data_IF_387033777688
#
_entry.id   IF_387033777688
#
_cell.length_a   1.000
_cell.length_b   1.000
_cell.length_c   1.000
_cell.angle_alpha   90.00
_cell.angle_beta   90.00
_cell.angle_gamma   90.00
#
_symmetry.space_group_name_H-M   'P 1'
#
loop_
_entity.id
_entity.type
_entity.pdbx_description
1 polymer ?
#
# COMPACT_ATOMS: atom_id res chain seq x y z
N UNK A 1 -23.75 13.80 9.83
CA UNK A 1 -22.42 14.72 8.76
C UNK A 1 -21.48 15.21 9.30
N UNK A 2 -20.40 15.31 8.52
CA UNK A 2 -18.96 16.42 9.18
C UNK A 2 -19.20 17.33 8.22
N UNK A 3 -18.78 18.79 8.29
CA UNK A 3 -18.63 19.46 7.35
C UNK A 3 -17.73 20.44 7.43
N UNK A 4 -16.41 20.81 6.76
CA UNK A 4 -15.38 21.64 6.76
C UNK A 4 -15.53 22.68 5.80
N UNK A 5 -15.10 24.36 5.94
CA UNK A 5 -14.95 24.83 5.03
C UNK A 5 -13.22 24.81 4.92
N UNK A 6 -13.30 24.33 3.65
CA UNK A 6 -11.29 24.76 3.09
C UNK A 6 -11.46 25.74 2.22
N UNK A 7 -10.70 26.54 2.82
CA UNK A 7 -10.33 28.07 2.07
C UNK A 7 -8.66 27.74 1.35
N UNK A 8 -8.36 28.73 0.61
CA UNK A 8 -7.09 28.98 -0.15
C UNK A 8 -7.28 28.17 -2.09
N UNK A 9 -8.46 27.73 -1.98
CA UNK A 9 -8.68 27.42 -3.38
C UNK A 9 -8.50 28.70 -4.71
N UNK A 10 -8.43 28.11 -5.82
CA UNK A 10 -8.16 28.95 -6.97
C UNK A 10 -9.23 28.56 -8.02
N UNK A 11 -10.22 29.48 -7.66
CA UNK A 11 -11.76 28.91 -8.63
C UNK A 11 -10.93 28.34 -10.00
N UNK A 12 -12.33 27.14 -10.57
CA UNK A 12 -11.50 26.62 -11.89
C UNK A 12 -10.64 25.49 -11.66
N UNK A 13 -9.85 25.56 -10.50
CA UNK A 13 -8.60 24.21 -10.43
C UNK A 13 -8.93 22.87 -10.08
N UNK A 14 -8.43 22.29 -10.38
CA UNK A 14 -8.89 20.72 -9.59
C UNK A 14 -8.00 20.46 -8.79
N UNK A 15 -8.30 19.98 -7.74
CA UNK A 15 -8.26 19.27 -6.50
C UNK A 15 -7.98 18.17 -6.04
N UNK A 16 -7.75 17.13 -5.30
CA UNK A 16 -8.08 15.96 -5.12
C UNK A 16 -8.04 15.84 -3.67
N UNK A 17 -9.16 15.30 -3.29
CA UNK A 17 -9.58 14.76 -2.10
C UNK A 17 -9.29 13.57 -1.62
N UNK A 18 -8.19 13.44 -0.58
CA UNK A 18 -7.93 12.08 -0.17
C UNK A 18 -8.06 11.36 1.57
N UNK A 19 -8.91 10.31 1.57
CA UNK A 19 -8.97 9.92 2.90
C UNK A 19 -9.05 8.83 3.05
N UNK A 20 -8.90 7.75 4.20
CA UNK A 20 -9.02 6.59 4.56
C UNK A 20 -10.57 5.96 5.32
N UNK A 21 -10.99 5.00 4.64
CA UNK A 21 -12.36 4.79 5.33
C UNK A 21 -12.78 3.19 5.40
N UNK A 22 -13.38 2.84 6.54
CA UNK A 22 -13.61 1.25 6.94
C UNK A 22 -14.75 1.41 7.61
N UNK A 23 -15.45 0.39 7.61
CA UNK A 23 -16.92 -0.14 8.07
C UNK A 23 -16.68 -1.01 9.34
N UNK A 24 -17.68 -0.87 10.52
CA UNK A 24 -17.75 -1.67 11.66
C UNK A 24 -17.73 -3.11 11.18
N UNK A 25 -17.10 -4.42 11.95
CA UNK A 25 -17.61 -5.54 11.79
C UNK A 25 -18.82 -5.89 12.33
N UNK A 26 -19.91 -6.92 11.79
CA UNK A 26 -20.84 -8.04 12.11
C UNK A 26 -21.68 -6.78 12.87
N UNK A 27 -21.66 -5.39 11.39
CA UNK A 27 -23.21 -4.76 12.02
C UNK A 27 -23.27 -3.98 10.32
N UNK A 28 -24.29 -3.21 10.46
CA UNK A 28 -25.41 -2.98 9.53
C UNK A 28 -24.56 -2.01 8.49
N UNK A 29 -24.38 -2.56 6.92
CA UNK A 29 -23.33 -1.36 6.20
C UNK A 29 -23.81 0.21 6.13
N UNK A 30 -23.03 0.89 6.72
CA UNK A 30 -23.33 2.43 6.48
C UNK A 30 -23.36 2.53 4.73
N UNK A 31 -23.55 4.22 4.64
CA UNK A 31 -23.47 4.23 3.55
C UNK A 31 -22.82 6.27 3.48
N UNK A 32 -21.42 5.54 3.22
CA UNK A 32 -20.63 7.08 3.15
C UNK A 32 -21.25 7.99 1.34
N UNK A 33 -21.58 9.27 2.06
CA UNK A 33 -21.65 10.19 1.00
C UNK A 33 -20.99 11.56 1.23
N UNK A 34 -19.89 11.40 -0.26
CA UNK A 34 -19.21 12.63 -0.04
C UNK A 34 -19.72 13.73 -1.33
N UNK A 35 -19.31 14.84 -1.04
CA UNK A 35 -20.24 16.34 -1.47
C UNK A 35 -19.05 17.67 -1.21
N UNK A 36 -18.73 17.86 -2.39
CA UNK A 36 -17.41 19.17 -2.35
C UNK A 36 -18.44 20.11 -3.04
N UNK A 37 -18.70 21.53 -2.33
CA UNK A 37 -19.68 22.48 -2.95
C UNK A 37 -20.83 22.11 -2.93
N UNK A 38 -21.77 22.47 -3.98
CA UNK A 38 -22.99 21.49 -4.13
C UNK A 38 -22.71 20.26 -4.94
N UNK A 39 -21.93 19.80 -5.16
CA UNK A 39 -21.71 18.48 -5.77
C UNK A 39 -21.37 17.36 -5.13
N UNK A 40 -22.64 16.15 -5.19
CA UNK A 40 -22.22 15.07 -4.97
C UNK A 40 -21.10 13.96 -5.85
N UNK A 41 -19.49 14.10 -4.83
CA UNK A 41 -18.98 13.22 -5.81
C UNK A 41 -18.64 11.98 -5.98
N UNK A 42 -19.27 11.47 -4.47
CA UNK A 42 -19.34 9.87 -4.36
C UNK A 42 -20.28 9.56 -3.24
N UNK A 43 -21.09 8.23 -3.62
CA UNK A 43 -21.66 7.67 -2.68
C UNK A 43 -21.30 5.89 -2.86
N UNK A 44 -20.60 5.26 -1.80
CA UNK A 44 -20.44 4.40 -1.42
C UNK A 44 -20.35 3.31 -0.41
N UNK A 45 -20.50 2.21 0.09
CA UNK A 45 -19.93 1.44 0.86
C UNK A 45 -18.82 0.94 1.15
N UNK A 46 -18.30 1.36 2.17
CA UNK A 46 -16.92 1.37 2.54
C UNK A 46 -16.12 -0.21 2.34
N UNK A 47 -15.62 -0.84 1.34
CA UNK A 47 -15.13 -2.32 1.44
C UNK A 47 -14.25 -3.27 2.26
N UNK A 48 -13.91 -2.79 3.41
CA UNK A 48 -12.87 -3.36 4.36
C UNK A 48 -13.46 -2.85 5.57
N UNK A 49 -13.14 -3.57 6.77
CA UNK A 49 -13.41 -3.75 7.93
C UNK A 49 -11.87 -3.13 8.48
N UNK A 50 -10.85 -2.85 8.08
CA UNK A 50 -10.07 -2.00 8.14
C UNK A 50 -9.42 -0.75 7.09
N UNK A 51 -9.06 0.37 7.29
CA UNK A 51 -8.71 1.43 6.71
C UNK A 51 -8.66 1.41 5.10
N UNK A 52 -8.89 1.76 4.00
CA UNK A 52 -8.81 1.68 2.96
C UNK A 52 -8.31 3.20 2.55
N UNK A 53 -7.66 3.53 1.22
CA UNK A 53 -7.58 4.99 0.93
C UNK A 53 -8.52 5.16 -0.15
N UNK A 54 -8.77 6.19 -0.54
CA UNK A 54 -9.54 6.50 -1.12
C UNK A 54 -9.09 7.81 -1.70
N UNK A 55 -9.35 8.44 -2.98
CA UNK A 55 -8.80 9.64 -4.01
C UNK A 55 -10.03 10.00 -4.74
N UNK A 56 -10.47 11.29 -4.59
CA UNK A 56 -11.31 12.01 -4.99
C UNK A 56 -11.25 13.05 -5.85
N UNK A 57 -11.18 13.36 -7.61
CA UNK A 57 -11.03 14.64 -7.94
C UNK A 57 -12.59 15.63 -7.87
N UNK A 58 -11.86 16.98 -7.51
CA UNK A 58 -13.11 17.46 -7.94
C UNK A 58 -12.14 19.31 -8.22
N UNK A 59 -13.18 20.47 -8.92
CA UNK A 59 -12.73 21.17 -9.26
C UNK A 59 -13.33 22.26 -8.66
N UNK A 60 -12.64 23.60 -8.25
CA UNK A 60 -12.61 24.34 -6.92
C UNK A 60 -13.86 25.31 -7.66
N UNK A 61 -15.45 25.95 -7.18
CA UNK A 61 -16.00 27.04 -7.85
C UNK A 61 -15.33 28.10 -6.98
N UNK A 62 -15.25 27.99 -5.98
CA UNK A 62 -15.11 29.22 -5.53
C UNK A 62 -13.44 29.00 -4.47
N UNK A 63 -13.39 30.19 -3.62
CA UNK A 63 -11.79 30.18 -2.96
C UNK A 63 -12.10 29.44 -2.01
N UNK A 64 -13.33 29.15 -1.67
CA UNK A 64 -13.79 28.16 0.01
C UNK A 64 -14.70 27.47 -0.26
N UNK A 65 -14.35 26.21 -0.38
CA UNK A 65 -15.51 25.19 -0.81
C UNK A 65 -15.86 23.76 0.32
N UNK A 66 -16.94 24.12 0.99
CA UNK A 66 -17.29 22.86 1.70
C UNK A 66 -17.43 21.44 1.51
N UNK A 67 -16.43 20.87 2.17
CA UNK A 67 -16.26 19.64 2.13
C UNK A 67 -17.26 18.66 2.75
N UNK A 68 -18.22 18.00 2.52
CA UNK A 68 -19.09 17.56 3.88
C UNK A 68 -19.39 15.90 3.22
N UNK A 69 -18.87 15.12 4.21
CA UNK A 69 -19.12 14.14 4.52
C UNK A 69 -20.08 13.29 5.49
N UNK A 70 -21.37 12.60 4.93
CA UNK A 70 -22.66 12.14 5.13
C UNK A 70 -22.27 10.45 5.48
N UNK A 71 -22.75 10.28 6.52
CA UNK A 71 -23.61 8.79 6.15
C UNK A 71 -25.12 8.80 6.04
N UNK A 72 -25.06 7.83 5.30
CA UNK A 72 -26.85 8.20 4.87
C UNK A 72 -27.60 6.76 5.24
N UNK A 73 -26.94 6.00 6.09
CA UNK A 73 -27.75 4.43 6.13
C UNK A 73 -29.35 5.05 6.58
N UNK A 74 -29.68 4.18 6.25
CA UNK A 74 -31.30 4.23 6.59
C UNK A 74 -31.91 3.79 8.07
N UNK A 75 -30.82 4.02 9.09
CA UNK A 75 -30.97 3.81 10.16
C UNK A 75 -30.40 2.47 10.64
N UNK A 76 -30.16 2.47 12.27
CA UNK A 76 -29.53 1.09 13.29
C UNK A 76 -27.85 1.43 13.32
N UNK A 77 -27.55 0.67 14.12
CA UNK A 77 -25.89 1.01 14.32
C UNK A 77 -24.93 0.57 13.06
N UNK A 78 -24.83 1.33 11.88
CA UNK A 78 -24.40 1.64 10.67
C UNK A 78 -23.09 2.46 11.03
N UNK A 79 -21.70 2.15 11.39
CA UNK A 79 -21.34 2.97 11.62
C UNK A 79 -19.84 2.86 10.05
N UNK A 80 -19.29 4.15 9.89
CA UNK A 80 -18.21 4.26 8.98
C UNK A 80 -17.44 4.66 9.64
N UNK A 81 -15.70 4.55 9.91
CA UNK A 81 -15.03 5.19 10.39
C UNK A 81 -14.12 6.15 8.89
N UNK A 82 -14.04 7.53 9.22
CA UNK A 82 -13.29 8.41 8.33
C UNK A 82 -12.00 8.89 9.01
N UNK A 83 -10.30 8.48 8.41
CA UNK A 83 -9.20 9.10 8.53
C UNK A 83 -9.11 9.58 7.84
N UNK A 84 -7.39 10.24 7.52
CA UNK A 84 -6.66 10.90 6.76
C UNK A 84 -6.78 11.89 6.09
N UNK A 85 -7.74 12.63 5.78
CA UNK A 85 -8.78 13.58 5.30
C UNK A 85 -7.78 14.54 4.62
N UNK A 86 -7.26 15.02 3.31
CA UNK A 86 -6.67 15.70 2.78
C UNK A 86 -6.95 16.22 1.97
N UNK A 87 -6.55 17.61 1.52
CA UNK A 87 -7.44 18.44 0.07
C UNK A 87 -5.74 18.78 -0.73
N UNK A 88 -5.23 18.47 -1.73
CA UNK A 88 -4.15 19.21 -2.62
C UNK A 88 -4.79 19.72 -3.88
N UNK A 89 -4.44 20.50 -4.27
CA UNK A 89 -3.97 20.69 -5.61
C UNK A 89 -4.36 19.36 -6.75
N UNK A 90 -4.76 19.37 -7.67
CA UNK A 90 -4.50 18.84 -8.83
C UNK A 90 -3.14 19.10 -9.88
N UNK A 91 -2.49 18.28 -10.47
CA UNK A 91 -1.43 18.43 -11.35
C UNK A 91 -2.17 17.82 -12.53
N UNK A 92 -1.66 18.49 -13.76
CA UNK A 92 -2.26 17.66 -15.12
C UNK A 92 -1.22 16.51 -15.36
N UNK A 93 -1.46 15.95 -16.06
CA UNK A 93 -0.58 14.70 -16.76
C UNK A 93 0.63 15.44 -17.13
N UNK A 94 1.88 15.39 -17.25
CA UNK A 94 3.17 15.50 -17.37
C UNK A 94 3.47 14.75 -18.41
N UNK A 95 4.93 14.60 -18.74
CA UNK A 95 5.17 13.59 -19.65
C UNK A 95 5.97 12.45 -18.47
N UNK A 96 6.08 11.30 -18.98
CA UNK A 96 6.76 9.83 -18.64
C UNK A 96 8.26 10.51 -18.56
N UNK A 97 8.76 10.67 -17.52
CA UNK A 97 10.02 10.41 -17.42
C UNK A 97 10.80 9.05 -17.24
N UNK A 98 11.75 8.57 -18.27
CA UNK A 98 12.31 7.33 -18.87
C UNK A 98 13.90 7.81 -18.55
N UNK A 99 14.15 7.81 -17.40
CA UNK A 99 16.16 7.86 -16.57
C UNK A 99 16.49 7.36 -17.48
N UNK A 100 17.80 7.80 -18.05
CA UNK A 100 18.78 6.57 -18.56
C UNK A 100 19.30 5.67 -18.00
N UNK A 101 19.54 4.77 -18.06
CA UNK A 101 20.19 3.11 -17.44
C UNK A 101 21.87 3.02 -16.37
N UNK A 102 22.17 4.40 -16.75
CA UNK A 102 23.43 5.60 -15.76
C UNK A 102 22.48 5.94 -14.54
N UNK A 103 21.42 6.13 -14.70
CA UNK A 103 20.53 6.61 -13.43
C UNK A 103 19.65 5.89 -13.05
N UNK A 104 19.70 4.46 -12.98
CA UNK A 104 19.21 3.42 -12.29
C UNK A 104 20.08 2.24 -11.37
N UNK A 105 19.51 1.77 -10.66
CA UNK A 105 19.76 1.03 -9.82
C UNK A 105 19.10 -0.21 -9.81
N UNK A 106 19.90 -1.69 -8.89
CA UNK A 106 18.68 -2.60 -8.76
C UNK A 106 19.17 -3.21 -7.61
N UNK A 107 18.27 -4.06 -7.14
CA UNK A 107 18.34 -4.70 -5.91
C UNK A 107 19.43 -6.02 -6.13
N UNK A 108 19.23 -6.46 -7.44
CA UNK A 108 20.25 -7.52 -8.15
C UNK A 108 19.80 -8.07 -9.85
N UNK A 109 20.89 -8.41 -10.37
CA UNK A 109 20.92 -8.22 -11.74
C UNK A 109 21.17 -9.34 -12.36
N UNK A 110 20.52 -10.45 -12.91
CA UNK A 110 20.92 -10.98 -14.00
C UNK A 110 22.33 -11.80 -14.05
N UNK A 111 22.66 -12.75 -13.60
CA UNK A 111 24.53 -12.94 -14.29
C UNK A 111 25.41 -11.34 -14.04
N UNK A 112 25.09 -10.67 -13.35
CA UNK A 112 25.48 -9.70 -12.65
C UNK A 112 26.51 -8.43 -13.94
N UNK A 113 25.74 -8.20 -14.63
CA UNK A 113 25.65 -7.63 -15.81
C UNK A 113 26.37 -6.01 -15.61
N UNK A 114 26.79 -5.13 -16.21
CA UNK A 114 27.02 -3.95 -16.17
C UNK A 114 25.83 -2.94 -16.74
N UNK A 115 25.31 -2.07 -15.83
CA UNK A 115 24.07 -1.09 -16.03
C UNK A 115 24.01 -0.94 -17.54
N UNK A 116 22.83 -0.88 -18.21
CA UNK A 116 23.07 -0.54 -19.39
C UNK A 116 23.42 -1.54 -20.31
N UNK A 117 23.82 -3.08 -19.64
CA UNK A 117 23.58 -4.22 -20.86
C UNK A 117 22.91 -5.43 -20.29
N UNK A 118 22.84 -6.55 -21.03
CA UNK A 118 22.38 -7.71 -20.88
C UNK A 118 20.36 -6.99 -19.97
N UNK A 119 20.48 -7.64 -18.79
CA UNK A 119 19.39 -8.14 -18.23
C UNK A 119 19.41 -6.25 -16.93
N UNK A 120 20.42 -5.74 -17.31
CA UNK A 120 20.52 -4.33 -16.34
C UNK A 120 20.05 -3.33 -17.59
N UNK A 121 18.84 -3.34 -18.42
CA UNK A 121 18.42 -2.41 -18.90
C UNK A 121 16.62 -2.09 -19.39
N UNK A 122 16.23 -1.34 -18.04
CA UNK A 122 14.92 -1.14 -17.61
C UNK A 122 14.44 -0.31 -18.30
N UNK A 123 15.23 0.56 -18.98
CA UNK A 123 14.12 2.14 -20.14
C UNK A 123 12.77 1.18 -20.18
N UNK A 124 12.20 2.28 -20.08
CA UNK A 124 10.70 1.46 -21.53
C UNK A 124 11.28 1.54 -23.19
N UNK A 125 10.46 0.51 -23.54
CA UNK A 125 10.95 0.41 -25.09
C UNK A 125 12.19 -0.10 -25.13
N UNK A 126 12.51 -0.35 -24.18
CA UNK A 126 14.52 -1.43 -24.50
C UNK A 126 14.43 -2.39 -24.83
N UNK A 127 15.39 -2.97 -25.54
CA UNK A 127 15.18 -4.05 -26.45
C UNK A 127 15.80 -5.53 -25.56
N UNK A 128 16.07 -4.64 -24.09
CA UNK A 128 15.90 -5.54 -22.96
C UNK A 128 15.28 -5.56 -21.53
N UNK A 129 15.67 -5.94 -20.58
CA UNK A 129 14.63 -5.28 -19.01
C UNK A 129 15.84 -5.31 -17.99
N UNK A 130 15.14 -4.98 -16.82
CA UNK A 130 16.11 -5.50 -15.79
C UNK A 130 15.35 -7.01 -15.34
N UNK A 131 16.56 -7.37 -15.13
CA UNK A 131 15.73 -9.29 -14.73
C UNK A 131 16.47 -9.19 -13.54
N UNK A 132 15.70 -9.89 -12.46
CA UNK A 132 16.45 -9.82 -10.60
C UNK A 132 17.35 -11.33 -10.89
N UNK A 133 18.44 -11.18 -10.49
CA UNK A 133 19.16 -12.99 -10.18
C UNK A 133 18.24 -13.43 -9.19
N UNK A 134 17.74 -13.05 -8.30
CA UNK A 134 16.97 -13.48 -7.25
C UNK A 134 15.71 -13.77 -7.59
N UNK A 135 14.52 -14.57 -7.43
CA UNK A 135 13.18 -14.36 -7.92
C UNK A 135 12.55 -14.86 -6.65
N UNK A 136 12.70 -13.95 -5.81
CA UNK A 136 12.04 -13.46 -4.50
C UNK A 136 10.79 -12.14 -4.28
N UNK A 137 9.66 -12.10 -3.53
CA UNK A 137 9.34 -10.98 -3.46
C UNK A 137 10.39 -9.58 -2.80
N UNK A 138 10.29 -8.69 -3.06
CA UNK A 138 11.04 -7.38 -2.56
C UNK A 138 12.65 -6.85 -3.00
N UNK A 139 12.40 -7.51 -4.33
CA UNK A 139 13.42 -6.87 -5.60
C UNK A 139 12.82 -6.07 -5.80
N UNK A 140 13.99 -4.90 -6.56
CA UNK A 140 13.68 -3.89 -7.03
C UNK A 140 14.56 -3.29 -7.69
N UNK A 141 13.56 -2.11 -8.77
CA UNK A 141 14.37 -1.44 -9.97
C UNK A 141 14.31 -0.28 -8.89
N UNK A 142 15.23 0.78 -8.69
CA UNK A 142 14.92 2.29 -8.70
C UNK A 142 15.68 3.17 -9.85
N UNK A 143 14.81 4.35 -9.84
CA UNK A 143 14.71 5.10 -10.90
C UNK A 143 15.53 6.92 -10.22
N UNK A 144 16.53 7.07 -10.36
CA UNK A 144 16.68 8.38 -10.68
C UNK A 144 16.36 9.38 -11.33
N UNK A 145 15.34 10.18 -10.98
CA UNK A 145 15.46 11.42 -11.84
C UNK A 145 16.05 12.78 -12.24
N UNK A 146 17.19 12.57 -11.27
CA UNK A 146 18.20 13.56 -10.93
C UNK A 146 17.47 14.80 -10.50
N UNK A 147 16.03 15.32 -10.21
CA UNK A 147 15.94 16.13 -9.61
C UNK A 147 14.35 16.04 -8.92
N UNK A 148 14.35 16.77 -8.00
CA UNK A 148 13.20 16.90 -7.38
C UNK A 148 11.62 17.06 -8.29
N UNK A 149 10.56 16.22 -8.89
CA UNK A 149 9.67 15.79 -9.43
C UNK A 149 8.20 15.86 -8.61
N UNK A 150 7.27 16.69 -8.92
CA UNK A 150 5.97 15.78 -8.63
C UNK A 150 5.76 14.96 -9.56
N UNK A 151 5.58 13.66 -8.70
CA UNK A 151 5.19 12.37 -9.21
C UNK A 151 4.01 12.02 -9.08
N UNK A 152 3.00 11.78 -10.38
CA UNK A 152 1.69 11.18 -9.87
C UNK A 152 1.42 10.01 -9.73
N UNK A 153 2.52 8.87 -10.79
CA UNK A 153 1.98 7.90 -11.21
C UNK A 153 3.14 6.98 -11.91
N UNK A 154 2.87 5.71 -11.93
CA UNK A 154 4.03 4.51 -12.58
C UNK A 154 3.99 4.58 -14.03
N UNK A 155 4.80 3.90 -14.84
CA UNK A 155 4.96 3.48 -16.32
C UNK A 155 5.68 2.06 -16.16
N UNK A 156 5.13 0.72 -16.07
CA UNK A 156 6.12 -0.52 -16.48
C UNK A 156 5.10 -1.11 -17.82
N UNK A 157 6.58 -1.66 -18.26
CA UNK A 157 6.37 -3.14 -19.56
C UNK A 157 7.14 -4.22 -19.00
N UNK A 158 6.62 -5.38 -19.65
CA UNK A 158 7.77 -6.37 -19.32
C UNK A 158 8.41 -6.86 -20.07
N UNK A 159 9.41 -7.77 -20.00
CA UNK A 159 10.40 -8.06 -20.89
C UNK A 159 10.47 -8.01 -22.12
N UNK A 160 10.82 -7.60 -23.04
CA UNK A 160 11.01 -7.84 -24.35
C UNK A 160 10.74 -8.91 -24.81
N UNK A 161 10.05 -9.53 -25.84
CA UNK A 161 10.08 -11.07 -26.48
C UNK A 161 10.53 -12.30 -25.50
N UNK A 162 10.48 -12.09 -23.84
CA UNK A 162 11.15 -13.14 -22.81
C UNK A 162 9.51 -14.09 -22.61
N UNK A 163 8.60 -13.83 -22.85
CA UNK A 163 7.58 -14.18 -21.76
C UNK A 163 7.84 -14.18 -20.36
N UNK A 164 8.24 -13.20 -19.80
CA UNK A 164 8.73 -12.68 -18.48
C UNK A 164 8.38 -11.43 -17.98
N UNK A 165 7.51 -10.88 -16.88
CA UNK A 165 6.78 -9.71 -16.56
C UNK A 165 6.59 -9.69 -14.64
N UNK A 166 7.07 -8.24 -14.77
CA UNK A 166 6.45 -8.17 -13.18
C UNK A 166 4.73 -7.91 -13.28
N UNK A 167 3.85 -8.61 -12.30
CA UNK A 167 2.59 -8.66 -12.19
C UNK A 167 1.87 -7.55 -11.53
N UNK A 168 2.20 -7.20 -9.88
CA UNK A 168 1.89 -6.64 -8.75
C UNK A 168 3.31 -5.70 -8.48
N UNK A 169 3.94 -4.33 -7.83
CA UNK A 169 4.70 -3.89 -6.98
C UNK A 169 4.19 -3.13 -5.87
N UNK A 170 4.73 -2.61 -5.45
CA UNK A 170 4.87 -1.68 -4.48
C UNK A 170 5.54 -0.21 -4.96
N UNK A 171 5.43 0.87 -4.33
CA UNK A 171 6.28 1.97 -4.92
C UNK A 171 6.75 2.60 -3.70
N UNK A 172 7.76 2.84 -3.68
CA UNK A 172 8.76 3.95 -2.57
C UNK A 172 9.39 5.12 -3.26
N UNK A 173 9.26 6.36 -1.94
CA UNK A 173 10.12 7.43 -2.86
C UNK A 173 10.77 7.76 -1.82
N UNK A 174 11.46 8.85 -2.50
CA UNK A 174 12.54 9.47 -1.75
C UNK A 174 12.97 10.58 -2.57
N UNK A 175 13.56 12.05 -1.72
CA UNK A 175 13.79 13.10 -1.75
C UNK A 175 15.42 13.17 -1.77
N UNK A 176 15.96 12.72 -1.12
CA UNK A 176 17.79 12.36 -0.56
C UNK A 176 18.16 11.23 -1.36
N UNK A 177 17.33 10.01 -1.21
CA UNK A 177 18.05 8.53 -1.76
C UNK A 177 18.12 7.67 -0.45
N UNK A 178 18.11 8.17 0.62
CA UNK A 178 18.35 8.18 1.94
C UNK A 178 17.05 7.48 2.88
N UNK A 179 16.23 8.77 2.69
CA UNK A 179 15.15 8.46 3.66
C UNK A 179 13.71 7.91 2.98
N UNK A 180 13.34 7.21 3.12
CA UNK A 180 12.48 6.53 1.85
C UNK A 180 10.97 6.34 2.03
N UNK A 181 9.47 6.85 2.00
CA UNK A 181 8.04 6.84 2.00
C UNK A 181 7.68 5.54 1.06
N UNK A 182 6.48 5.44 2.08
CA UNK A 182 5.50 4.13 0.70
C UNK A 182 4.60 5.25 0.47
N UNK A 183 4.07 4.80 -0.73
CA UNK A 183 3.00 6.02 -1.17
C UNK A 183 1.92 4.48 -1.38
N UNK A 184 2.06 3.33 -0.57
CA UNK A 184 0.73 3.25 -0.14
C UNK A 184 0.26 2.06 -1.47
N UNK A 185 -0.41 1.24 -1.47
CA UNK A 185 -1.42 0.06 -2.25
C UNK A 185 -0.44 -1.03 -2.74
N UNK A 186 -0.90 -1.63 -3.67
CA UNK A 186 -0.08 -2.96 -4.21
C UNK A 186 -1.15 -2.29 -5.82
N UNK A 187 -0.16 -1.98 -6.77
CA UNK A 187 -0.22 -2.02 -8.33
C UNK A 187 -0.16 -2.78 -8.95
N UNK A 188 -1.68 -3.12 -10.64
CA UNK A 188 -1.27 -4.02 -11.16
C UNK A 188 0.12 -3.66 -12.12
N UNK A 189 0.73 -4.25 -13.09
CA UNK A 189 1.70 -4.27 -13.66
C UNK A 189 1.02 -4.91 -14.78
N UNK A 190 1.99 -5.65 -15.50
CA UNK A 190 2.11 -6.52 -16.67
C UNK A 190 1.03 -7.90 -16.84
N UNK A 191 0.19 -7.62 -17.63
CA UNK A 191 0.04 -9.39 -18.09
C UNK A 191 1.03 -9.78 -19.15
N UNK A 192 1.61 -9.30 -19.98
CA UNK A 192 2.36 -9.39 -21.11
C UNK A 192 3.68 -8.72 -21.45
N UNK A 193 4.75 -8.76 -22.09
CA UNK A 193 5.70 -8.43 -22.25
C UNK A 193 5.48 -7.08 -23.02
N UNK A 194 5.33 -6.01 -23.45
CA UNK A 194 5.05 -5.12 -24.32
C UNK A 194 4.12 -4.09 -24.28
N UNK A 195 3.15 -4.24 -23.85
CA UNK A 195 2.14 -3.12 -23.66
C UNK A 195 2.57 -2.64 -22.12
N UNK A 196 2.81 -0.80 -22.40
CA UNK A 196 2.65 -0.10 -20.99
C UNK A 196 1.42 0.11 -20.53
N UNK A 197 1.82 -0.13 -19.08
CA UNK A 197 0.87 -0.13 -17.88
C UNK A 197 0.74 1.21 -17.36
N UNK A 198 0.12 2.09 -17.15
CA UNK A 198 -0.03 3.52 -16.27
C UNK A 198 -0.87 3.04 -14.71
N UNK A 199 -0.39 3.11 -13.89
CA UNK A 199 -1.02 3.64 -12.28
C UNK A 199 -0.82 4.83 -12.15
N UNK A 200 -1.94 5.40 -11.73
CA UNK A 200 -2.08 6.91 -10.86
C UNK A 200 -1.70 6.82 -9.51
N UNK A 201 -1.12 7.54 -8.44
CA UNK A 201 -0.75 6.91 -6.90
C UNK A 201 -2.39 7.56 -6.45
N UNK A 202 -2.46 7.19 -5.28
CA UNK A 202 -3.75 7.95 -4.44
C UNK A 202 -3.61 8.92 -4.40
N UNK A 203 -2.00 9.75 -4.50
CA UNK A 203 -1.97 10.91 -4.19
C UNK A 203 -0.39 11.54 -4.98
N UNK A 204 -0.55 12.32 -5.52
CA UNK A 204 1.35 13.30 -6.24
C UNK A 204 2.42 13.30 -4.73
N UNK A 205 3.83 12.56 -5.33
CA UNK A 205 4.42 13.02 -4.34
C UNK A 205 5.59 13.67 -5.10
N UNK A 206 6.16 14.47 -4.25
CA UNK A 206 7.70 14.85 -4.33
C UNK A 206 8.45 14.44 -4.04
N UNK A 207 9.60 13.91 -5.11
CA UNK A 207 10.57 12.66 -5.13
C UNK A 207 11.48 13.18 -6.07
N UNK A 208 12.61 13.00 -5.50
CA UNK A 208 13.95 12.17 -6.94
C UNK A 208 13.98 11.05 -7.04
N UNK A 209 13.71 10.16 -6.52
CA UNK A 209 14.18 8.71 -6.22
C UNK A 209 12.73 8.10 -6.42
N UNK A 210 12.84 6.59 -7.24
CA UNK A 210 11.48 5.98 -7.05
C UNK A 210 11.80 4.34 -7.21
N UNK A 211 11.51 3.87 -6.18
CA UNK A 211 11.53 2.28 -5.94
C UNK A 211 10.48 1.39 -6.77
N UNK A 212 10.46 0.58 -7.72
CA UNK A 212 9.57 -0.35 -7.92
C UNK A 212 10.02 -1.48 -6.63
N UNK A 213 9.11 -1.76 -5.88
CA UNK A 213 9.38 -3.32 -5.03
C UNK A 213 8.41 -4.24 -5.57
N UNK A 214 8.87 -5.32 -6.39
CA UNK A 214 7.99 -6.44 -6.64
C UNK A 214 7.37 -7.42 -5.93
N UNK A 215 5.85 -7.68 -5.63
CA UNK A 215 5.20 -8.67 -4.99
C UNK A 215 4.57 -9.63 -5.93
N UNK A 216 4.72 -9.50 -7.42
CA UNK A 216 4.15 -10.48 -7.72
C UNK A 216 4.77 -10.73 -9.41
N UNK A 217 5.26 -12.11 -9.76
CA UNK A 217 5.33 -11.84 -11.47
C UNK A 217 5.42 -13.42 -12.03
N UNK A 218 5.47 -13.10 -13.18
CA UNK A 218 5.19 -14.24 -14.32
C UNK A 218 6.14 -14.62 -15.04
N UNK A 219 6.94 -15.74 -14.71
CA UNK A 219 7.96 -16.84 -14.79
C UNK A 219 9.45 -16.01 -14.36
N UNK A 220 10.01 -15.04 -14.41
CA UNK A 220 10.91 -14.17 -13.77
C UNK A 220 10.42 -12.84 -13.07
N UNK A 221 11.21 -12.22 -12.35
CA UNK A 221 11.13 -10.63 -12.23
C UNK A 221 11.88 -9.98 -13.41
N UNK A 222 11.12 -9.42 -14.56
CA UNK A 222 11.27 -8.88 -15.73
C UNK A 222 10.47 -8.04 -15.58
N UNK A 223 11.23 -6.32 -15.93
CA UNK A 223 10.55 -4.73 -15.43
C UNK A 223 11.50 -4.49 -16.76
N UNK A 224 10.42 -3.30 -17.66
CA UNK A 224 11.02 -1.84 -17.91
C UNK A 224 9.97 -0.62 -17.36
N UNK A 225 10.63 0.13 -16.62
CA UNK A 225 9.69 1.22 -16.01
C UNK A 225 9.94 2.60 -16.56
N UNK A 226 9.22 3.86 -16.29
CA UNK A 226 9.44 5.01 -16.32
C UNK A 226 8.73 5.63 -15.19
N UNK A 227 8.55 7.19 -15.14
CA UNK A 227 7.74 7.47 -13.87
C UNK A 227 6.94 8.53 -14.69
N UNK A 228 5.48 8.72 -14.45
CA UNK A 228 4.69 9.87 -14.78
C UNK A 228 4.54 11.06 -13.58
N UNK A 229 5.12 12.48 -14.07
CA UNK A 229 4.94 13.19 -13.92
C UNK A 229 3.79 13.98 -13.59
N UNK A 230 3.69 15.42 -13.10
CA UNK A 230 2.64 16.18 -13.37
C UNK A 230 3.36 17.70 -13.42
N UNK A 231 2.26 18.46 -14.04
CA UNK A 231 2.92 19.61 -14.21
C UNK A 231 1.79 20.67 -13.68
N UNK A 232 2.04 21.38 -12.44
CA UNK A 232 1.88 22.42 -12.01
C UNK A 232 1.02 23.22 -12.70
N UNK A 233 -0.61 22.98 -12.25
CA UNK A 233 -1.36 24.19 -13.08
C UNK A 233 -0.65 25.45 -13.57
N UNK A 234 -0.23 26.25 -14.65
CA UNK A 234 0.21 27.08 -15.11
C UNK A 234 -0.06 28.09 -14.64
N UNK A 235 0.29 29.29 -13.24
CA UNK A 235 -0.50 30.22 -12.58
C UNK A 235 -0.31 31.27 -13.78
N UNK A 236 -1.90 32.10 -13.82
CA UNK A 236 -1.90 33.22 -14.05
C UNK A 236 -1.04 34.46 -13.05
N UNK A 237 0.03 35.07 -13.89
CA UNK A 237 0.67 35.60 -13.24
C UNK A 237 1.89 35.85 -11.54
N UNK A 238 2.38 34.12 -12.04
CA UNK A 238 3.75 33.95 -11.43
C UNK A 238 4.24 34.06 -10.32
N UNK A 239 3.59 33.74 -9.28
CA UNK A 239 3.38 33.95 -7.55
C UNK A 239 3.12 32.20 -6.88
N UNK A 240 4.38 31.59 -7.11
CA UNK A 240 4.12 30.27 -5.90
C UNK A 240 3.30 30.19 -5.24
N UNK A 241 2.24 29.08 -5.13
CA UNK A 241 1.32 29.32 -3.65
C UNK A 241 2.46 28.85 -2.74
N UNK A 242 1.81 29.21 -1.28
CA UNK A 242 2.54 28.92 -0.59
C UNK A 242 1.37 27.35 -0.19
N UNK A 243 2.88 26.37 0.48
CA UNK A 243 1.91 25.52 1.08
C UNK A 243 1.26 25.72 2.08
N UNK A 244 0.30 25.37 2.49
CA UNK A 244 -0.43 26.09 3.70
C UNK A 244 -0.50 24.42 4.40
N UNK A 245 -0.05 23.93 5.30
CA UNK A 245 -0.03 22.81 5.97
C UNK A 245 -1.07 23.37 6.95
N UNK A 246 -2.66 22.83 6.96
CA UNK A 246 -3.82 22.81 7.95
C UNK A 246 -4.13 20.68 8.67
N UNK A 247 -3.78 21.48 9.69
CA UNK A 247 -3.83 20.34 10.65
C UNK A 247 -5.30 20.28 11.09
N UNK A 248 -5.80 19.23 10.50
CA UNK A 248 -7.37 18.85 11.23
C UNK A 248 -7.37 18.19 12.14
N UNK A 249 -7.61 19.15 13.46
CA UNK A 249 -7.65 18.63 15.11
C UNK A 249 -9.35 17.60 14.71
N UNK A 250 -9.12 16.49 15.75
CA UNK A 250 -10.48 15.90 15.87
C UNK A 250 -11.50 16.69 16.28
N UNK A 251 -12.10 17.03 16.55
CA UNK A 251 -13.66 17.46 17.51
C UNK A 251 -13.98 16.17 18.21
N UNK A 252 -13.91 16.97 19.32
CA UNK A 252 -14.49 15.98 20.32
C UNK A 252 -16.38 16.25 20.81
N UNK A 253 -16.86 14.77 20.34
CA UNK A 253 -18.55 15.08 20.45
C UNK A 253 -18.74 14.29 21.67
N UNK A 254 -19.03 15.78 22.05
CA UNK A 254 -20.06 16.08 23.34
C UNK A 254 -20.82 14.58 23.31
N UNK A 255 -21.07 14.03 24.20
CA UNK A 255 -22.08 13.32 25.03
C UNK A 255 -23.15 13.97 25.02
N UNK A 256 -24.47 14.21 24.17
CA UNK A 256 -25.50 14.69 24.92
C UNK A 256 -26.32 13.02 25.92
N UNK A 257 -26.14 13.83 26.93
CA UNK A 257 -27.06 12.73 28.08
C UNK A 257 -28.44 12.64 27.62
N UNK A 258 -29.03 11.63 27.15
CA UNK A 258 -30.43 11.19 26.91
C UNK A 258 -30.93 11.15 28.51
N UNK A 259 -31.95 11.82 28.52
CA UNK A 259 -32.92 11.74 30.07
C UNK A 259 -33.43 10.32 29.48
N UNK A 260 -33.12 9.89 31.55
CA UNK A 260 -33.65 8.43 31.71
C UNK A 260 -35.46 8.13 31.71
N UNK A 261 -36.19 7.55 31.21
CA UNK A 261 -37.29 7.76 30.65
C UNK A 261 -38.01 7.49 32.13
N UNK A 262 -39.59 7.88 31.95
CA UNK A 262 -39.99 7.43 33.27
C UNK A 262 -40.70 6.24 33.63
N UNK A 263 -40.36 5.94 35.12
CA UNK A 263 -40.74 4.72 35.29
C UNK A 263 -42.09 4.66 35.54
N UNK A 264 -42.15 2.53 35.11
CA UNK A 264 -43.52 1.72 35.57
C UNK A 264 -43.05 0.61 36.42
N UNK A 265 -44.22 1.24 37.75
CA UNK A 265 -43.92 0.55 39.12
C UNK A 265 -44.14 -1.12 38.94
N UNK A 266 -43.37 -1.59 40.12
CA UNK A 266 -43.98 -2.81 40.36
C UNK A 266 -44.28 -4.49 39.45
N UNK A 267 -43.55 -5.58 39.49
CA UNK A 267 -43.04 -6.31 41.15
C UNK A 267 -42.93 -7.91 40.66
N UNK A 268 -42.62 -8.99 41.36
CA UNK A 268 -41.80 -9.05 42.58
C UNK A 268 -40.53 -10.46 41.90
N UNK A 269 -39.49 -10.26 42.66
CA UNK A 269 -38.78 -11.24 42.15
C UNK A 269 -38.25 -12.47 42.28
N UNK A 270 -38.04 -12.91 41.50
CA UNK A 270 -38.11 -14.81 41.60
C UNK A 270 -36.23 -14.93 42.07
N UNK A 271 -35.77 -15.95 43.02
CA UNK A 271 -34.58 -15.85 43.41
C UNK A 271 -33.80 -17.31 42.62
N UNK A 272 -32.71 -16.62 42.62
CA UNK A 272 -31.90 -17.71 41.33
C UNK A 272 -30.50 -17.64 42.03
N UNK A 273 -30.31 -19.05 41.94
CA UNK A 273 -29.23 -19.73 43.13
C UNK A 273 -27.27 -19.16 42.92
N UNK A 274 -26.39 -19.30 43.73
CA UNK A 274 -25.08 -18.84 43.47
C UNK A 274 -24.06 -19.61 43.02
N UNK A 275 -23.24 -19.27 42.32
CA UNK A 275 -22.30 -20.16 40.99
C UNK A 275 -21.09 -21.09 42.39
N UNK A 276 -20.70 -21.68 41.90
CA UNK A 276 -19.69 -22.16 43.09
C UNK A 276 -18.15 -21.59 42.91
N UNK A 277 -17.36 -21.41 44.09
CA UNK A 277 -16.56 -21.19 44.66
C UNK A 277 -15.20 -21.92 44.48
N UNK A 278 -14.47 -21.05 43.19
CA UNK A 278 -12.91 -21.63 43.02
C UNK A 278 -12.06 -21.41 44.64
N UNK A 279 -12.12 -22.91 45.41
CA UNK A 279 -10.77 -22.68 46.38
C UNK A 279 -9.65 -22.69 45.99
N UNK A 280 -8.97 -21.27 46.97
CA UNK A 280 -7.16 -21.68 47.01
C UNK A 280 -6.45 -21.82 48.22
N UNK A 281 -6.17 -22.92 48.81
CA UNK A 281 -5.11 -23.20 49.71
C UNK A 281 -4.01 -24.10 49.32
N UNK A 282 -2.79 -23.60 50.24
CA UNK A 282 -1.90 -23.12 50.66
C UNK A 282 -0.68 -23.51 51.11
N UNK A 283 0.41 -22.65 51.10
CA UNK A 283 1.78 -22.37 51.53
C UNK A 283 1.98 -24.01 52.27
N UNK A 284 3.25 -24.70 52.08
CA UNK A 284 4.78 -24.57 52.78
C UNK A 284 4.99 -25.73 53.06
N UNK A 285 6.04 -26.56 52.76
CA UNK A 285 7.22 -26.14 53.58
C UNK A 285 8.75 -26.83 52.73
N UNK A 286 9.77 -26.80 53.59
CA UNK A 286 11.20 -26.80 53.33
C UNK A 286 11.89 -28.57 52.80
N UNK A 287 13.00 -28.91 52.39
CA UNK A 287 13.80 -29.71 52.72
C UNK A 287 14.39 -30.28 51.46
N UNK A 288 15.90 -29.72 51.49
CA UNK A 288 16.88 -31.01 51.14
C UNK A 288 16.83 -31.41 49.84
N UNK A 289 17.96 -31.48 48.79
CA UNK A 289 19.57 -31.80 49.21
C UNK A 289 20.37 -31.60 48.08
N UNK A 290 21.52 -31.35 47.59
CA UNK A 290 22.74 -31.89 46.95
C UNK A 290 22.20 -32.44 45.01
N UNK A 291 23.67 -31.98 43.89
CA UNK A 291 24.37 -31.85 43.91
C UNK A 291 25.14 -31.59 42.83
N UNK A 292 25.75 -30.70 42.08
CA UNK A 292 26.83 -30.46 40.71
C UNK A 292 27.19 -31.51 40.20
N UNK A 293 28.24 -31.85 39.56
CA UNK A 293 28.00 -30.98 37.97
C UNK A 293 28.38 -32.36 36.25
N UNK A 294 28.72 -31.17 35.17
CA UNK A 294 29.32 -31.64 34.55
C UNK A 294 29.44 -33.02 33.20
N UNK A 295 29.42 -32.55 32.31
CA UNK A 295 30.63 -33.22 30.97
C UNK A 295 30.75 -34.70 30.26
N UNK A 296 29.93 -34.18 28.86
CA UNK A 296 30.68 -35.51 27.98
C UNK A 296 30.83 -36.87 28.15
N UNK A 297 30.90 -37.19 26.73
CA UNK A 297 30.99 -38.32 25.59
C UNK A 297 29.77 -39.13 25.43
N UNK A 298 29.50 -38.98 23.31
CA UNK A 298 30.62 -39.95 22.61
C UNK A 298 30.46 -41.50 22.78
N UNK A 299 30.11 -42.44 21.88
CA UNK A 299 30.18 -43.54 21.07
C UNK A 299 28.81 -43.54 20.10
N UNK A 300 28.58 -43.99 19.16
CA UNK A 300 28.97 -44.76 18.22
C UNK A 300 28.31 -46.26 18.10
N UNK A 301 28.13 -46.59 16.49
CA UNK A 301 28.03 -47.70 15.97
C UNK A 301 26.63 -48.06 15.85
N UNK A 302 26.36 -48.26 14.41
CA UNK A 302 27.06 -49.86 13.52
C UNK A 302 26.79 -49.21 11.96
N UNK A 303 27.23 -49.97 11.08
CA UNK A 303 27.13 -50.34 9.76
C UNK A 303 26.46 -51.71 9.34
N UNK A 304 26.10 -50.94 7.91
CA UNK A 304 26.03 -52.44 7.05
C UNK A 304 25.98 -51.78 5.17
N UNK A 305 26.87 -52.25 4.48
CA UNK A 305 26.70 -52.07 3.51
C UNK A 305 25.55 -52.96 2.50
N UNK A 306 24.56 -52.86 1.54
CA UNK A 306 25.28 -53.62 0.24
C UNK A 306 24.07 -53.05 -0.84
N UNK A 307 25.19 -53.30 -2.05
CA UNK A 307 24.87 -53.71 -3.74
C UNK A 307 23.55 -52.62 -4.51
N UNK A 308 24.21 -52.28 -5.82
CA UNK A 308 24.37 -52.15 -6.77
C UNK A 308 23.51 -52.17 -8.20
N UNK A 309 23.66 -51.50 -9.08
CA UNK A 309 22.91 -51.28 -10.29
C UNK A 309 23.29 -50.53 -11.17
N UNK A 310 24.49 -50.59 -12.01
CA UNK A 310 24.44 -49.66 -12.97
C UNK A 310 23.48 -50.14 -14.08
N UNK A 311 23.26 -48.45 -14.75
CA UNK A 311 22.96 -48.75 -16.39
C UNK A 311 22.95 -48.21 -16.94
N UNK A 312 24.17 -47.84 -17.91
CA UNK A 312 24.62 -47.24 -18.78
C UNK A 312 23.49 -46.93 -20.48
N UNK A 313 23.49 -46.04 -21.20
CA UNK A 313 23.37 -46.13 -22.85
C UNK A 313 22.38 -47.23 -23.63
N UNK A 314 21.52 -46.38 -24.16
CA UNK A 314 21.76 -46.28 -25.53
C UNK A 314 21.37 -45.32 -26.50
N UNK A 315 22.08 -44.58 -26.97
CA UNK A 315 21.66 -43.19 -28.46
C UNK A 315 20.88 -44.39 -29.50
N UNK A 316 20.35 -43.67 -30.28
CA UNK A 316 19.94 -44.27 -31.80
C UNK A 316 19.21 -42.75 -32.32
N UNK A 317 20.72 -42.35 -33.13
CA UNK A 317 20.05 -41.86 -34.16
C UNK A 317 19.21 -42.12 -34.92
N UNK A 318 18.32 -41.84 -36.12
CA UNK A 318 18.26 -42.31 -37.42
C UNK A 318 17.19 -41.19 -37.89
N UNK A 319 17.57 -40.48 -39.40
CA UNK A 319 16.96 -39.68 -39.52
C UNK A 319 15.75 -40.13 -40.51
N UNK A 320 14.91 -38.87 -40.72
CA UNK A 320 14.27 -38.67 -41.87
C UNK A 320 13.12 -37.21 -41.98
#
# INVERSE_FOLDING_TARGET
SITQSVDHHIPGRAYVLQFSTAKQKDKKDPTVRIVVGDKELRRFIPAFHTFSLSSLQYTASSRTVDIMIENKASGGDAIAFIDDVKVREACYEGPTVNPPENQRKYSSIEGGGALGTGDARSMLDSAKAWTSATTAKGQWAELDLGTVMNIMGSVTQGGKNTGQWVKKYQVKYSEDGEVWKDIGGDYAANSDTSKKVKNLFPMFVAARYVRYIVTDWHKRISMRAGVLTCKAPAMPGGKRPVEVATKVEPAAVKRQAMAPPPGKKGAPAKAEKPPPKKKTKAKGKRGTEENTPAKLMEEEGDASEEDGGDRLWEDLDDDE
#
